data_IF_254756434615
#
_entry.id   IF_254756434615
#
_cell.length_a   1.000
_cell.length_b   1.000
_cell.length_c   1.000
_cell.angle_alpha   90.00
_cell.angle_beta   90.00
_cell.angle_gamma   90.00
#
_symmetry.space_group_name_H-M   'P 1'
#
loop_
_entity.id
_entity.type
_entity.pdbx_description
1 polymer ?
#
# COMPACT_ATOMS: atom_id res chain seq x y z
N UNK A 1 2.51 27.67 -2.92
CA UNK A 1 3.37 26.64 -3.14
C UNK A 1 3.31 25.35 -2.64
N UNK A 2 2.98 25.64 -1.46
CA UNK A 2 2.68 23.45 -1.01
C UNK A 2 1.47 23.36 -1.57
N UNK A 3 0.24 23.67 -2.73
CA UNK A 3 -0.23 23.48 -2.55
C UNK A 3 -0.49 22.51 -3.63
N UNK A 4 0.48 23.14 -4.96
CA UNK A 4 1.15 21.95 -5.84
C UNK A 4 0.93 20.92 -5.91
N UNK A 5 1.84 20.53 -4.44
CA UNK A 5 2.77 19.48 -3.98
C UNK A 5 1.64 18.43 -3.68
N UNK A 6 0.61 19.15 -2.71
CA UNK A 6 -0.83 18.43 -2.34
C UNK A 6 -1.61 17.84 -3.45
N UNK A 7 -1.85 18.68 -4.48
CA UNK A 7 -2.53 18.42 -5.89
C UNK A 7 -1.77 17.01 -6.26
N UNK A 8 -0.69 17.54 -6.61
CA UNK A 8 0.42 16.02 -7.56
C UNK A 8 0.43 14.89 -6.49
N UNK A 9 0.46 14.90 -5.63
CA UNK A 9 0.48 13.78 -4.66
C UNK A 9 -1.23 13.51 -4.35
N UNK A 10 -2.24 14.02 -4.35
CA UNK A 10 -3.45 13.38 -4.61
C UNK A 10 -3.63 12.54 -5.72
N UNK A 11 -3.25 13.59 -6.93
CA UNK A 11 -3.48 13.11 -8.36
C UNK A 11 -2.70 11.76 -8.74
N UNK A 12 -1.45 11.52 -8.56
CA UNK A 12 -0.82 9.75 -8.33
C UNK A 12 -1.47 9.17 -7.62
N UNK A 13 -2.03 9.75 -6.89
CA UNK A 13 -3.11 8.39 -5.93
C UNK A 13 -4.06 8.15 -6.59
N UNK A 14 -4.75 8.97 -7.29
CA UNK A 14 -6.21 8.96 -8.01
C UNK A 14 -6.02 8.06 -9.52
N UNK A 15 -4.76 8.31 -9.97
CA UNK A 15 -4.40 7.87 -10.92
C UNK A 15 -4.06 6.02 -11.13
N UNK A 16 -3.52 6.05 -9.97
CA UNK A 16 -3.26 4.58 -9.22
C UNK A 16 -4.81 3.35 -9.36
N UNK A 17 -5.27 4.65 -8.22
CA UNK A 17 -6.41 4.06 -8.28
C UNK A 17 -7.54 3.34 -9.43
N UNK A 18 -7.54 4.52 -10.31
CA UNK A 18 -7.82 4.56 -11.79
C UNK A 18 -7.53 3.17 -12.47
N UNK A 19 -6.08 3.07 -12.33
CA UNK A 19 -5.46 1.98 -13.26
C UNK A 19 -5.84 0.35 -12.20
N UNK A 20 -6.13 0.13 -11.42
CA UNK A 20 -6.54 -0.46 -10.34
C UNK A 20 -8.17 -0.96 -10.79
N UNK A 21 -9.14 0.07 -10.61
CA UNK A 21 -10.46 -0.71 -11.19
C UNK A 21 -10.36 -0.78 -12.55
N UNK A 22 -9.79 0.19 -13.57
CA UNK A 22 -9.07 -0.40 -14.99
C UNK A 22 -9.27 -1.80 -15.24
N UNK A 23 -8.30 -2.20 -14.07
CA UNK A 23 -7.85 -3.90 -14.13
C UNK A 23 -8.72 -4.85 -13.45
N UNK A 24 -9.19 -3.99 -12.58
CA UNK A 24 -10.51 -4.88 -12.67
C UNK A 24 -11.69 -5.16 -13.38
N UNK A 25 -12.22 -4.35 -13.86
CA UNK A 25 -13.09 -4.08 -15.03
C UNK A 25 -12.18 -5.12 -16.40
N UNK A 26 -11.25 -5.13 -16.56
CA UNK A 26 -10.86 -5.89 -17.87
C UNK A 26 -10.78 -7.28 -16.83
N UNK A 27 -10.62 -7.61 -15.93
CA UNK A 27 -9.84 -8.82 -15.54
C UNK A 27 -11.65 -9.75 -15.04
N UNK A 28 -12.49 -8.90 -15.45
CA UNK A 28 -13.96 -8.70 -14.38
C UNK A 28 -14.23 -9.65 -13.37
N UNK A 29 -13.63 -8.95 -12.23
CA UNK A 29 -13.19 -9.06 -10.70
C UNK A 29 -14.62 -8.43 -10.38
N UNK A 30 -15.39 -9.33 -9.74
CA UNK A 30 -16.65 -8.75 -9.16
C UNK A 30 -16.85 -9.20 -7.57
N UNK A 31 -16.28 -9.81 -7.24
CA UNK A 31 -16.17 -10.38 -5.55
C UNK A 31 -14.97 -9.56 -5.03
N UNK A 32 -15.15 -9.27 -3.64
CA UNK A 32 -14.26 -8.73 -2.34
C UNK A 32 -13.51 -9.53 -1.78
N UNK A 33 -13.91 -11.13 -2.84
CA UNK A 33 -12.87 -12.33 -1.82
C UNK A 33 -11.66 -12.80 -2.64
N UNK A 34 -11.89 -12.06 -3.96
CA UNK A 34 -10.87 -12.45 -5.01
C UNK A 34 -9.58 -12.12 -4.38
N UNK A 35 -8.25 -12.81 -5.45
CA UNK A 35 -7.36 -12.34 -4.86
C UNK A 35 -6.52 -11.13 -5.38
N UNK A 36 -7.35 -10.42 -6.54
CA UNK A 36 -6.84 -9.59 -6.90
C UNK A 36 -7.15 -7.75 -6.29
N UNK A 37 -8.54 -8.30 -5.51
CA UNK A 37 -8.95 -7.07 -4.61
C UNK A 37 -8.16 -7.09 -3.41
N UNK A 38 -7.96 -8.55 -2.62
CA UNK A 38 -7.36 -9.22 -1.69
C UNK A 38 -6.22 -8.19 -1.50
N UNK A 39 -4.82 -8.75 -2.47
CA UNK A 39 -3.96 -7.92 -2.68
C UNK A 39 -3.54 -6.04 -2.90
N UNK A 40 -4.87 -5.49 -2.73
CA UNK A 40 -4.36 -4.32 -2.85
C UNK A 40 -4.10 -3.85 -1.37
N UNK A 41 -3.53 -2.57 -1.28
CA UNK A 41 -3.15 -2.02 0.18
C UNK A 41 -4.41 -0.85 0.43
N UNK A 42 -5.37 -1.95 1.29
CA UNK A 42 -6.77 -1.07 1.52
C UNK A 42 -6.66 -0.42 3.23
N UNK A 43 -7.11 1.02 3.39
CA UNK A 43 -7.42 1.50 4.26
C UNK A 43 -8.67 1.35 4.49
N UNK A 44 -9.51 0.91 6.16
CA UNK A 44 -10.63 1.01 6.85
C UNK A 44 -9.90 1.90 7.62
N UNK A 45 -11.20 2.44 7.95
CA UNK A 45 -11.96 3.18 9.09
C UNK A 45 -12.56 2.50 10.42
N UNK A 46 -12.42 1.90 11.49
CA UNK A 46 -12.94 1.08 12.28
C UNK A 46 -13.53 1.65 13.39
N UNK A 47 -14.94 2.00 13.30
CA UNK A 47 -15.65 2.55 14.44
C UNK A 47 -15.18 2.09 16.43
N UNK A 48 -14.61 0.68 16.45
CA UNK A 48 -14.14 0.46 17.97
C UNK A 48 -13.02 -0.63 17.17
N UNK A 49 -11.77 -0.26 17.64
CA UNK A 49 -11.43 0.89 18.13
C UNK A 49 -11.18 2.50 18.28
N UNK A 50 -11.81 2.36 16.99
CA UNK A 50 -11.61 3.90 16.19
C UNK A 50 -10.27 4.32 15.93
N UNK A 51 -10.12 3.39 15.00
CA UNK A 51 -8.45 3.70 14.10
C UNK A 51 -8.66 3.25 12.98
N UNK A 52 -7.68 3.85 11.93
CA UNK A 52 -7.48 2.99 10.77
C UNK A 52 -6.74 1.66 10.60
N UNK A 53 -7.30 0.98 10.07
CA UNK A 53 -6.86 -0.11 9.99
C UNK A 53 -6.22 -0.25 8.46
N UNK A 54 -5.17 -1.15 8.48
CA UNK A 54 -5.18 -1.42 6.97
C UNK A 54 -4.43 -2.86 6.73
N UNK A 55 -5.78 -3.19 5.29
CA UNK A 55 -5.43 -4.88 5.50
C UNK A 55 -5.04 -4.57 4.16
N UNK A 56 -4.55 -5.99 3.98
CA UNK A 56 -3.41 -6.38 2.65
C UNK A 56 -3.60 -7.76 2.45
N UNK A 57 -4.46 -8.83 1.63
CA UNK A 57 -4.16 -10.39 2.19
C UNK A 57 -4.62 -10.60 3.30
N UNK A 58 -4.11 -11.57 4.03
CA UNK A 58 -4.54 -11.95 5.11
C UNK A 58 -3.48 -11.02 6.35
N UNK A 59 -3.06 -10.32 5.91
CA UNK A 59 -2.49 -9.10 6.82
C UNK A 59 -3.26 -7.93 7.63
N UNK A 60 -3.62 -7.89 8.48
CA UNK A 60 -4.17 -6.00 9.14
C UNK A 60 -3.28 -5.69 10.02
N UNK A 61 -3.20 -4.62 9.97
CA UNK A 61 -2.25 -3.68 10.81
C UNK A 61 -2.97 -2.47 10.97
N UNK A 62 -2.67 -2.02 12.57
CA UNK A 62 -3.17 -0.44 12.90
C UNK A 62 -2.43 0.33 11.86
N UNK A 63 -3.00 1.80 11.75
CA UNK A 63 -2.08 2.92 11.08
C UNK A 63 -1.42 3.61 12.27
N UNK A 64 -0.04 3.86 12.48
CA UNK A 64 1.46 3.91 13.53
C UNK A 64 1.04 6.00 13.61
N UNK A 65 0.16 6.77 12.83
CA UNK A 65 -0.24 8.07 12.75
C UNK A 65 1.23 8.99 13.19
N UNK A 66 2.42 8.60 12.41
CA UNK A 66 3.30 9.11 12.33
C UNK A 66 3.47 10.15 11.16
N UNK A 67 3.74 11.32 11.73
CA UNK A 67 3.69 12.30 10.83
C UNK A 67 5.03 12.77 9.68
N UNK A 68 4.59 12.16 8.51
CA UNK A 68 5.64 12.08 7.58
C UNK A 68 5.94 13.35 6.64
N UNK A 69 5.08 14.12 7.02
CA UNK A 69 5.41 15.77 6.30
C UNK A 69 4.76 15.87 4.81
N UNK A 70 5.39 16.50 4.21
CA UNK A 70 5.20 16.60 2.64
C UNK A 70 6.28 16.27 1.76
N UNK A 71 6.51 15.02 2.44
CA UNK A 71 7.79 14.14 2.23
C UNK A 71 6.98 13.72 0.54
N UNK A 72 7.78 14.08 -0.30
CA UNK A 72 8.06 13.15 -2.04
C UNK A 72 7.12 11.74 -2.28
N UNK A 73 5.93 11.69 -2.04
CA UNK A 73 5.65 10.53 -2.78
C UNK A 73 6.42 10.12 -3.78
N UNK A 74 6.73 8.47 -3.53
CA UNK A 74 6.78 8.07 -5.02
C UNK A 74 5.69 7.61 -5.61
N UNK A 75 6.09 7.20 -6.89
CA UNK A 75 4.71 7.32 -7.66
C UNK A 75 4.56 5.64 -7.65
N UNK A 76 3.28 5.36 -7.10
CA UNK A 76 2.71 3.94 -6.89
C UNK A 76 2.49 3.21 -8.07
N UNK A 77 3.71 2.17 -8.50
CA UNK A 77 3.28 1.42 -9.82
C UNK A 77 2.89 -0.19 -8.93
N UNK A 78 2.91 -0.91 -10.46
CA UNK A 78 2.24 -2.21 -10.16
C UNK A 78 4.03 -2.84 -9.33
N UNK A 79 5.09 -2.20 -10.05
CA UNK A 79 5.93 -2.97 -8.96
C UNK A 79 6.24 -2.58 -7.74
N UNK A 80 5.72 -1.91 -7.05
CA UNK A 80 5.90 -0.73 -6.00
C UNK A 80 4.44 -1.79 -4.99
N UNK A 81 3.47 -2.07 -5.56
CA UNK A 81 2.53 -2.82 -5.03
C UNK A 81 2.41 -3.90 -4.69
N UNK A 82 3.79 -4.96 -5.17
CA UNK A 82 4.04 -6.20 -4.92
C UNK A 82 5.28 -6.09 -4.23
N UNK A 83 6.02 -5.16 -3.75
CA UNK A 83 6.86 -4.47 -2.43
C UNK A 83 5.92 -4.22 -1.47
N UNK A 84 5.05 -3.55 -1.57
CA UNK A 84 4.36 -3.28 -0.47
C UNK A 84 3.59 -5.09 0.35
N UNK A 85 3.31 -5.62 -0.81
CA UNK A 85 2.54 -7.35 -0.36
C UNK A 85 3.38 -8.18 0.05
N UNK A 86 4.55 -8.00 -0.33
CA UNK A 86 5.98 -8.53 0.61
C UNK A 86 6.15 -8.53 1.82
N UNK A 87 6.48 -6.44 1.66
CA UNK A 87 6.39 -6.50 3.42
C UNK A 87 4.96 -6.83 3.93
N UNK A 88 3.90 -6.83 3.90
CA UNK A 88 2.52 -6.69 4.66
C UNK A 88 2.80 -7.90 5.23
N UNK A 89 3.41 -9.13 4.32
CA UNK A 89 2.60 -10.41 4.33
C UNK A 89 4.64 -10.94 5.65
N UNK A 90 5.60 -10.62 5.28
CA UNK A 90 6.36 -10.66 6.33
C UNK A 90 5.91 -10.09 7.20
N UNK A 91 5.37 -9.00 7.47
CA UNK A 91 5.16 -8.37 8.63
C UNK A 91 4.20 -9.22 9.56
N UNK A 92 3.18 -9.46 8.71
CA UNK A 92 1.86 -10.28 9.20
C UNK A 92 2.65 -11.51 10.11
N UNK A 93 3.91 -12.48 9.57
CA UNK A 93 4.43 -14.12 9.99
C UNK A 93 5.16 -12.98 10.96
N UNK A 94 5.56 -12.02 11.27
CA UNK A 94 6.47 -11.49 12.46
C UNK A 94 8.34 -11.66 11.85
N UNK A 95 8.89 -12.07 10.42
CA UNK A 95 9.25 -11.80 9.19
C UNK A 95 10.35 -10.34 8.82
N UNK A 96 11.29 -10.79 9.06
CA UNK A 96 11.65 -9.55 8.36
C UNK A 96 11.80 -9.83 6.60
N UNK A 97 12.01 -9.11 5.84
CA UNK A 97 11.64 -8.56 4.19
C UNK A 97 13.10 -8.10 3.88
N UNK A 98 14.00 -9.06 2.94
CA UNK A 98 15.00 -8.63 2.21
C UNK A 98 14.70 -8.70 0.62
N UNK A 99 13.98 -7.24 0.03
CA UNK A 99 13.41 -7.12 -1.61
C UNK A 99 14.85 -7.41 -1.97
N UNK A 100 15.11 -8.58 -2.92
CA UNK A 100 16.76 -8.41 -3.76
C UNK A 100 16.17 -7.94 -4.85
N UNK A 101 16.79 -7.30 -5.24
CA UNK A 101 17.05 -5.94 -6.59
C UNK A 101 17.84 -5.38 -7.31
N UNK A 102 18.28 -5.02 -8.07
CA UNK A 102 19.50 -4.44 -8.77
C UNK A 102 19.89 -3.07 -8.15
N UNK A 103 21.05 -2.76 -7.70
CA UNK A 103 21.75 -2.01 -6.92
C UNK A 103 21.12 -0.46 -7.00
N UNK A 104 20.27 -0.37 -5.53
CA UNK A 104 19.51 0.78 -5.34
C UNK A 104 18.13 0.85 -4.56
N UNK A 105 17.52 -0.30 -4.48
CA UNK A 105 16.63 -0.70 -3.02
C UNK A 105 17.45 -1.27 -2.07
N UNK A 106 16.97 -0.06 -0.98
CA UNK A 106 17.26 -0.16 0.42
C UNK A 106 17.37 -0.91 1.08
N UNK A 107 18.44 -2.48 1.36
CA UNK A 107 18.06 -3.39 2.20
C UNK A 107 17.80 -3.29 3.67
N UNK A 108 16.80 -3.88 4.24
CA UNK A 108 16.26 -4.22 5.16
C UNK A 108 15.46 -3.43 6.45
N UNK A 109 14.40 -3.66 6.77
CA UNK A 109 14.17 -3.20 7.68
C UNK A 109 13.80 -4.40 8.74
N UNK A 110 14.28 -4.36 10.04
CA UNK A 110 14.30 -5.15 10.39
C UNK A 110 14.09 -4.30 12.14
N UNK A 111 12.73 -4.98 12.71
CA UNK A 111 12.21 -4.14 13.83
C UNK A 111 12.39 -5.66 15.08
N UNK A 112 13.64 -5.41 15.61
CA UNK A 112 13.76 -6.19 17.18
C UNK A 112 12.62 -4.95 18.46
#
# INVERSE_FOLDING_TARGET
SNDRKKFNTVLIIDVHAKDIIDSFLRDSILDAREFEWESQLRFYWVNEPDELMIRQCTGEFGYGYEYMGLNGRLVITPLTDRIYLTITQALSMYLGCAPAGPAGMNNVFIKD
#
